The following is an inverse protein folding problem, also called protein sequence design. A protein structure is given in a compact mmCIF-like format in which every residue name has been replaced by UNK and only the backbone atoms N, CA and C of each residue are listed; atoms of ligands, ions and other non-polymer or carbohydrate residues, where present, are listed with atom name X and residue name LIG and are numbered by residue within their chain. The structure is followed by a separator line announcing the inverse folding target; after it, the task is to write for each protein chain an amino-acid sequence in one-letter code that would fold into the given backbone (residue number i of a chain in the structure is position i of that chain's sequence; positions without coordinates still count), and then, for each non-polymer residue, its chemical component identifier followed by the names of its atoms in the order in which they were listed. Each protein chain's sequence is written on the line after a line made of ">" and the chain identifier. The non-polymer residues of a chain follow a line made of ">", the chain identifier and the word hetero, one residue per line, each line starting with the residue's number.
data_IF_015272246646
#
_entry.id   IF_015272246646
#
_cell.length_a   1.000
_cell.length_b   1.000
_cell.length_c   1.000
_cell.angle_alpha   90.00
_cell.angle_beta   90.00
_cell.angle_gamma   90.00
#
_symmetry.space_group_name_H-M   'P 1'
#
loop_
_entity.id
_entity.type
_entity.pdbx_description
1 polymer ?
#
# COMPACT_ATOMS: atom_id res chain seq x y z
N UNK A 1 -15.25 5.30 -18.32
CA UNK A 1 -13.73 5.00 -18.86
C UNK A 1 -13.40 4.80 -17.76
N UNK A 2 -12.73 3.24 -17.83
CA UNK A 2 -11.78 2.67 -16.73
C UNK A 2 -10.31 3.54 -17.14
N UNK A 3 -10.30 4.47 -15.86
CA UNK A 3 -8.84 5.21 -15.76
C UNK A 3 -7.59 4.27 -15.68
N UNK A 4 -7.40 3.33 -16.34
CA UNK A 4 -6.51 2.43 -16.47
C UNK A 4 -4.83 3.16 -16.52
N UNK A 5 -5.02 4.86 -16.64
CA UNK A 5 -3.97 5.59 -16.38
C UNK A 5 -3.75 5.60 -15.12
N UNK A 6 -4.54 5.58 -14.36
CA UNK A 6 -4.92 6.50 -13.03
C UNK A 6 -4.48 4.79 -12.12
N UNK A 7 -5.09 3.89 -12.19
CA UNK A 7 -4.56 2.57 -11.73
C UNK A 7 -3.47 2.03 -11.74
N UNK A 8 -2.50 2.21 -13.09
CA UNK A 8 -0.98 1.87 -13.21
C UNK A 8 -0.37 3.21 -12.38
N UNK A 9 -1.07 4.51 -12.39
CA UNK A 9 0.23 5.41 -11.24
C UNK A 9 -0.29 5.16 -9.77
N UNK A 10 -1.15 4.64 -9.37
CA UNK A 10 -1.74 4.45 -8.38
C UNK A 10 -1.08 3.16 -7.62
N UNK A 11 -0.97 1.97 -8.59
CA UNK A 11 0.10 0.31 -8.39
C UNK A 11 1.39 1.03 -8.40
N UNK A 12 1.66 1.73 -9.27
CA UNK A 12 3.30 1.93 -9.13
C UNK A 12 3.36 2.92 -7.82
N UNK A 13 2.41 3.71 -7.21
CA UNK A 13 2.97 4.22 -5.77
C UNK A 13 2.79 3.71 -4.88
N UNK A 14 2.36 2.43 -4.90
CA UNK A 14 1.97 1.13 -4.28
C UNK A 14 3.17 0.57 -4.00
N UNK A 15 3.96 0.46 -5.18
CA UNK A 15 4.67 -0.54 -4.86
C UNK A 15 6.23 0.12 -4.48
N UNK A 16 6.13 1.37 -4.96
CA UNK A 16 7.43 2.22 -4.10
C UNK A 16 7.03 2.17 -2.50
N UNK A 17 6.00 2.02 -1.91
CA UNK A 17 5.77 1.81 -0.35
C UNK A 17 5.89 0.44 0.41
N UNK A 18 6.32 -0.45 -0.71
CA UNK A 18 6.73 -2.08 -0.87
C UNK A 18 7.52 -2.07 -0.26
N UNK A 19 8.55 -1.38 -1.77
CA UNK A 19 10.13 -1.50 -1.45
C UNK A 19 10.51 -0.28 -0.15
N UNK A 20 9.91 0.76 -0.26
CA UNK A 20 10.08 1.17 1.44
C UNK A 20 9.97 0.70 2.49
N UNK A 21 8.62 0.38 2.91
CA UNK A 21 8.60 -1.09 4.57
C UNK A 21 9.53 -1.99 4.38
N UNK A 22 10.16 -2.64 2.91
CA UNK A 22 11.01 -4.00 2.77
C UNK A 22 12.38 -3.21 3.20
N UNK A 23 12.82 -2.09 2.67
CA UNK A 23 13.97 -1.24 3.30
C UNK A 23 14.23 -1.11 4.83
N UNK A 24 13.04 -1.08 5.55
CA UNK A 24 13.02 -0.02 7.03
C UNK A 24 13.30 -1.60 7.73
N UNK A 25 13.49 -2.89 7.62
CA UNK A 25 14.16 -3.95 8.39
C UNK A 25 13.12 -4.09 9.61
N UNK A 26 12.02 -3.90 9.45
CA UNK A 26 10.82 -3.94 10.71
C UNK A 26 11.33 -5.56 11.03
N UNK A 27 11.20 -5.70 12.23
CA UNK A 27 11.48 -6.74 13.21
C UNK A 27 9.62 -6.76 13.15
N UNK A 28 9.88 -8.58 12.43
CA UNK A 28 8.42 -8.99 12.67
C UNK A 28 7.29 -8.87 13.99
N UNK A 29 7.91 -8.76 15.11
CA UNK A 29 7.40 -8.62 16.27
C UNK A 29 6.82 -7.01 16.43
N UNK A 30 6.69 -5.90 15.55
CA UNK A 30 6.01 -4.83 15.82
C UNK A 30 4.50 -4.37 15.97
N UNK A 31 4.01 -4.09 16.99
CA UNK A 31 2.68 -3.99 16.76
C UNK A 31 1.77 -3.85 15.52
N UNK A 32 2.99 -2.43 15.03
CA UNK A 32 2.45 -1.75 13.82
C UNK A 32 2.57 -2.37 12.82
N UNK A 33 3.05 -3.91 12.18
CA UNK A 33 3.56 -4.58 11.33
C UNK A 33 2.02 -5.20 10.97
N UNK A 34 1.33 -5.25 11.98
CA UNK A 34 -0.18 -6.03 11.52
C UNK A 34 -1.34 -5.20 10.99
N UNK A 35 -1.36 -3.71 11.46
CA UNK A 35 -1.78 -2.55 11.11
C UNK A 35 -0.95 -2.40 9.83
N UNK A 36 -0.17 -2.86 8.97
CA UNK A 36 0.61 -2.68 7.70
C UNK A 36 0.08 -3.92 6.63
N UNK A 37 0.25 -5.04 7.25
CA UNK A 37 -0.30 -6.04 6.83
C UNK A 37 -1.92 -6.23 6.21
N UNK A 38 -2.52 -5.83 7.29
CA UNK A 38 -4.46 -5.45 6.77
C UNK A 38 -4.50 -4.42 5.66
N UNK A 39 -3.45 -3.41 6.02
CA UNK A 39 -3.87 -2.13 4.87
C UNK A 39 -3.20 -2.35 4.24
N UNK A 40 -1.72 -3.22 3.60
CA UNK A 40 -1.17 -3.31 2.50
C UNK A 40 -2.15 -4.68 1.47
N UNK A 41 -3.13 -5.52 2.36
CA UNK A 41 -3.64 -6.71 1.95
C UNK A 41 -5.04 -5.73 1.26
N UNK A 42 -5.57 -5.20 1.58
CA UNK A 42 -6.59 -4.41 1.48
C UNK A 42 -6.53 -3.51 0.56
N UNK A 43 -4.89 -2.82 0.35
CA UNK A 43 -4.98 -1.81 -1.62
C UNK A 43 -4.01 -3.05 -2.39
N UNK A 44 -3.72 -4.00 -2.13
CA UNK A 44 -3.57 -5.25 -3.08
C UNK A 44 -4.66 -5.67 -3.92
N UNK A 45 -5.43 -6.07 -2.96
CA UNK A 45 -6.84 -6.60 -3.54
C UNK A 45 -7.36 -5.56 -4.10
N UNK A 46 -7.46 -3.91 -3.76
CA UNK A 46 -8.42 -3.44 -4.99
C UNK A 46 -7.37 -2.98 -6.08
N UNK A 47 -5.94 -2.82 -6.11
CA UNK A 47 -4.85 -3.13 -7.10
C UNK A 47 -5.28 -4.26 -7.97
N UNK A 48 -5.68 -5.48 -7.62
CA UNK A 48 -5.76 -6.85 -8.54
C UNK A 48 -7.53 -6.23 -9.53
N UNK A 49 -8.26 -5.73 -8.42
CA UNK A 49 -9.42 -5.63 -9.09
C UNK A 49 -9.50 -4.43 -9.84
N UNK A 50 -8.44 -3.63 -9.68
CA UNK A 50 -8.44 -2.29 -10.64
C UNK A 50 -9.43 -1.27 -9.90
N UNK A 51 -9.44 -1.22 -8.56
CA UNK A 51 -11.07 -0.91 -7.77
C UNK A 51 -10.03 0.26 -7.20
N UNK A 52 -8.60 0.21 -7.32
CA UNK A 52 -7.52 1.16 -6.38
C UNK A 52 -8.22 2.52 -6.62
N UNK A 53 -8.36 3.11 -5.37
CA UNK A 53 -8.43 4.38 -4.82
C UNK A 53 -6.94 5.28 -4.54
N UNK A 54 -7.31 6.70 -4.57
CA UNK A 54 -6.27 7.44 -3.98
C UNK A 54 -6.15 7.48 -2.35
N UNK A 55 -7.13 6.95 -1.80
CA UNK A 55 -7.57 7.21 -0.69
C UNK A 55 -6.97 6.00 0.41
N UNK A 56 -7.18 4.90 -0.62
CA UNK A 56 -6.40 3.06 0.19
C UNK A 56 -4.86 3.37 -0.32
N UNK A 57 -4.14 4.35 -1.20
CA UNK A 57 -2.66 4.60 -1.00
C UNK A 57 -2.36 5.50 0.13
N UNK A 58 -3.16 6.55 0.27
CA UNK A 58 -2.79 7.31 1.45
C UNK A 58 -2.50 6.28 2.90
N UNK A 59 -3.60 5.26 2.51
CA UNK A 59 -3.58 4.75 4.00
C UNK A 59 -2.33 4.02 4.33
N UNK A 60 -2.28 3.66 3.22
CA UNK A 60 -0.92 2.72 3.08
C UNK A 60 0.07 3.49 3.13
N UNK A 61 0.48 5.02 3.01
CA UNK A 61 1.35 5.59 3.23
C UNK A 61 1.61 6.11 4.43
N UNK A 62 0.22 6.20 5.34
CA UNK A 62 0.33 6.66 6.88
C UNK A 62 0.65 5.76 7.28
N UNK A 63 0.44 4.88 7.17
CA UNK A 63 0.64 3.18 8.10
C UNK A 63 2.36 3.26 8.44
N UNK A 64 2.38 3.33 6.86
CA UNK A 64 3.81 2.88 6.70
C UNK A 64 5.02 4.35 7.01
N UNK A 65 4.56 5.07 7.59
CA UNK A 65 4.89 6.19 8.29
C UNK A 65 5.27 6.10 9.60
N UNK A 66 3.91 5.43 10.40
CA UNK A 66 3.58 4.96 11.59
C UNK A 66 4.85 4.13 12.18
N UNK A 67 5.14 3.23 10.94
CA UNK A 67 6.52 1.95 11.16
C UNK A 67 7.85 2.81 11.30
#
# INVERSE_FOLDING_TARGET
>A
MNDTINQTRLSLRLDTYLRAYIGKNIKADHLLNDEWKTTWLVADSARADKTLTPELVDDVRIVLNKL
#
